data_IF_054622394486
#
_entry.id   IF_054622394486
#
_cell.length_a   1.000
_cell.length_b   1.000
_cell.length_c   1.000
_cell.angle_alpha   90.00
_cell.angle_beta   90.00
_cell.angle_gamma   90.00
#
_symmetry.space_group_name_H-M   'P 1'
#
loop_
_entity.id
_entity.type
_entity.pdbx_description
1 polymer ?
#
# COMPACT_ATOMS: atom_id res chain seq x y z
N UNK A 1 20.54 -36.32 -31.41
CA UNK A 1 20.51 -36.07 -30.55
C UNK A 1 20.31 -34.38 -29.69
N UNK A 2 21.14 -33.80 -30.29
CA UNK A 2 21.43 -32.12 -29.99
C UNK A 2 20.21 -31.24 -29.93
N UNK A 3 19.15 -31.78 -31.24
CA UNK A 3 17.99 -30.59 -31.42
C UNK A 3 17.08 -30.89 -29.99
N UNK A 4 16.63 -31.52 -29.52
CA UNK A 4 15.59 -31.96 -28.43
C UNK A 4 16.07 -30.64 -26.49
N UNK A 5 17.23 -31.06 -27.14
CA UNK A 5 18.20 -29.93 -25.67
C UNK A 5 17.48 -28.20 -25.98
N UNK A 6 17.39 -27.93 -27.16
CA UNK A 6 17.46 -26.17 -27.25
C UNK A 6 15.93 -25.90 -27.29
N UNK A 7 14.94 -26.91 -27.43
CA UNK A 7 13.75 -26.80 -27.22
C UNK A 7 13.24 -26.35 -26.08
N UNK A 8 13.69 -27.87 -24.96
CA UNK A 8 13.51 -27.56 -23.41
C UNK A 8 13.55 -25.85 -22.73
N UNK A 9 14.90 -25.34 -22.98
CA UNK A 9 15.63 -24.28 -22.70
C UNK A 9 14.69 -23.37 -23.51
N UNK A 10 14.50 -23.34 -24.63
CA UNK A 10 13.59 -22.07 -25.36
C UNK A 10 12.03 -22.00 -24.37
N UNK A 11 11.31 -23.39 -24.19
CA UNK A 11 9.96 -23.56 -23.65
C UNK A 11 10.15 -22.97 -22.15
N UNK A 12 11.43 -22.85 -21.53
CA UNK A 12 11.56 -22.86 -19.83
C UNK A 12 12.24 -21.22 -19.62
N UNK A 13 12.40 -20.76 -20.69
CA UNK A 13 12.63 -19.01 -21.07
C UNK A 13 11.34 -18.60 -21.38
N UNK A 14 10.50 -19.10 -22.05
CA UNK A 14 9.41 -18.54 -22.25
C UNK A 14 8.58 -18.85 -21.47
N UNK A 15 8.53 -19.35 -20.56
CA UNK A 15 7.35 -19.67 -19.15
C UNK A 15 7.95 -18.53 -18.11
N UNK A 16 8.87 -18.48 -18.18
CA UNK A 16 9.74 -16.94 -17.20
C UNK A 16 9.20 -15.87 -17.80
N UNK A 17 8.91 -15.73 -19.21
CA UNK A 17 8.90 -13.89 -19.30
C UNK A 17 6.99 -14.11 -18.98
N UNK A 18 6.18 -15.56 -19.36
CA UNK A 18 5.13 -15.38 -19.03
C UNK A 18 4.82 -14.95 -17.63
N UNK A 19 5.37 -15.05 -16.40
CA UNK A 19 5.15 -15.24 -15.43
C UNK A 19 5.41 -14.07 -14.83
N UNK A 20 6.65 -13.14 -15.51
CA UNK A 20 6.80 -11.96 -14.97
C UNK A 20 5.79 -10.60 -15.62
N UNK A 21 4.85 -10.98 -16.73
CA UNK A 21 4.08 -10.27 -17.55
C UNK A 21 3.01 -10.50 -16.40
N UNK A 22 2.46 -11.38 -16.01
CA UNK A 22 1.32 -11.64 -14.90
C UNK A 22 1.44 -11.03 -13.83
N UNK A 23 2.77 -10.22 -13.32
CA UNK A 23 2.83 -9.45 -11.93
C UNK A 23 2.27 -7.86 -12.30
N UNK A 24 3.08 -7.60 -13.35
CA UNK A 24 2.48 -6.34 -13.97
C UNK A 24 1.27 -5.28 -14.23
N UNK A 25 0.43 -6.43 -15.07
CA UNK A 25 -0.41 -6.17 -15.79
C UNK A 25 -1.67 -6.17 -14.41
N UNK A 26 -1.90 -7.21 -13.29
CA UNK A 26 -2.58 -6.75 -12.22
C UNK A 26 -3.27 -4.70 -12.21
N UNK A 27 -2.42 -4.21 -11.66
CA UNK A 27 -2.05 -2.44 -11.00
C UNK A 27 -3.05 -2.14 -12.47
N UNK A 28 -2.24 -2.41 -13.12
CA UNK A 28 -2.50 -1.83 -14.66
C UNK A 28 -4.59 -1.73 -15.19
N UNK A 29 -4.96 -3.63 -14.71
CA UNK A 29 -6.35 -3.85 -14.95
C UNK A 29 -6.91 -3.11 -13.96
N UNK A 30 -6.35 -3.09 -12.77
CA UNK A 30 -7.34 -2.41 -11.77
C UNK A 30 -7.46 -0.81 -12.27
N UNK A 31 -6.28 0.02 -12.31
CA UNK A 31 -6.83 1.26 -12.92
C UNK A 31 -7.13 1.56 -14.21
N UNK A 32 -6.98 0.54 -15.36
CA UNK A 32 -8.64 0.53 -15.94
C UNK A 32 -10.20 0.70 -15.69
N UNK A 33 -10.17 -0.42 -15.12
CA UNK A 33 -11.41 -0.33 -14.68
C UNK A 33 -11.68 1.25 -13.67
N UNK A 34 -10.74 1.46 -12.98
CA UNK A 34 -11.14 2.76 -12.03
C UNK A 34 -11.39 4.31 -12.75
N UNK A 35 -10.82 4.28 -14.13
CA UNK A 35 -10.85 5.52 -14.89
C UNK A 35 -11.90 4.94 -16.21
N UNK A 36 -12.57 4.03 -16.27
CA UNK A 36 -13.21 3.73 -17.46
C UNK A 36 -14.87 3.87 -16.70
N UNK A 37 -15.60 5.42 -17.43
CA UNK A 37 -16.77 5.77 -16.87
C UNK A 37 -17.81 5.01 -17.32
N UNK A 38 -17.56 3.45 -18.61
CA UNK A 38 -18.42 2.50 -18.58
C UNK A 38 -18.50 1.64 -17.99
N UNK A 39 -17.34 1.47 -17.31
CA UNK A 39 -17.47 0.08 -16.62
C UNK A 39 -18.57 -0.53 -15.45
N UNK A 40 -18.74 -1.80 -15.94
CA UNK A 40 -19.62 -2.65 -14.71
C UNK A 40 -18.90 -3.06 -13.61
N UNK A 41 -17.91 -3.16 -13.70
CA UNK A 41 -16.94 -3.54 -12.71
C UNK A 41 -17.18 -2.85 -11.34
N UNK A 42 -17.26 -4.28 -10.73
CA UNK A 42 -17.33 -3.64 -9.00
C UNK A 42 -15.42 -3.49 -8.19
N UNK A 43 -15.01 -2.55 -7.89
CA UNK A 43 -13.87 -2.65 -7.58
C UNK A 43 -14.38 -3.08 -6.05
N UNK A 44 -13.30 -3.72 -5.68
CA UNK A 44 -13.15 -3.76 -4.55
C UNK A 44 -12.21 -3.68 -3.01
N UNK A 45 -12.80 -2.51 -2.12
CA UNK A 45 -11.66 -2.00 -0.99
C UNK A 45 -11.94 -2.71 0.20
N UNK A 46 -10.91 -2.85 0.66
CA UNK A 46 -10.22 -3.67 1.79
C UNK A 46 -9.81 -2.52 2.74
N UNK A 47 -11.24 -2.15 4.29
CA UNK A 47 -10.47 -1.30 4.88
C UNK A 47 -9.30 -1.64 5.60
N UNK A 48 -8.17 -0.91 5.93
CA UNK A 48 -6.79 -1.57 6.70
C UNK A 48 -6.43 -2.73 6.65
N UNK A 49 -6.72 -3.46 5.36
CA UNK A 49 -6.54 -4.78 4.79
C UNK A 49 -7.30 -5.96 5.14
N UNK A 50 -6.55 -7.34 5.41
CA UNK A 50 -7.43 -8.08 5.59
C UNK A 50 -7.20 -8.27 7.27
N UNK A 51 -7.92 -7.42 7.99
CA UNK A 51 -8.01 -7.23 9.62
C UNK A 51 -8.80 -8.24 10.47
N UNK A 52 -9.48 -9.07 9.59
CA UNK A 52 -10.22 -10.48 10.47
C UNK A 52 -9.08 -11.40 10.35
N UNK A 53 -7.98 -11.49 9.11
CA UNK A 53 -6.90 -12.86 9.57
C UNK A 53 -5.42 -12.39 10.31
N UNK A 54 -5.38 -11.24 10.11
CA UNK A 54 -4.31 -10.15 10.31
C UNK A 54 -4.46 -8.99 11.48
N UNK A 55 -3.28 -8.43 11.47
CA UNK A 55 -3.42 -6.98 12.37
C UNK A 55 -3.72 -6.22 11.19
N UNK A 56 -4.49 -5.39 11.60
CA UNK A 56 -4.88 -4.13 10.77
C UNK A 56 -3.78 -3.27 10.51
N UNK A 57 -3.44 -2.23 9.43
CA UNK A 57 -2.41 -1.64 8.87
C UNK A 57 -1.18 -2.40 9.30
N UNK A 58 -1.25 -3.54 8.95
CA UNK A 58 -0.23 -4.39 8.67
C UNK A 58 0.43 -5.13 7.25
N UNK A 59 1.55 -5.37 6.74
CA UNK A 59 2.21 -5.96 5.80
C UNK A 59 0.99 -7.15 5.41
N UNK A 60 0.96 -8.11 6.35
CA UNK A 60 0.15 -9.61 6.56
C UNK A 60 -1.22 -9.30 5.87
N UNK A 61 -1.65 -8.28 6.65
CA UNK A 61 -3.03 -7.68 6.18
C UNK A 61 -3.08 -7.39 4.69
N UNK A 62 -2.24 -6.64 4.38
CA UNK A 62 -2.14 -5.90 2.89
C UNK A 62 -1.80 -7.16 2.23
N UNK A 63 -0.85 -8.43 2.21
CA UNK A 63 -0.31 -9.45 1.68
C UNK A 63 -1.87 -10.43 1.55
N UNK A 64 -2.45 -10.68 2.63
CA UNK A 64 -3.76 -11.05 2.74
C UNK A 64 -4.88 -10.69 1.55
N UNK A 65 -5.37 -9.41 1.79
CA UNK A 65 -6.42 -8.69 0.64
C UNK A 65 -5.71 -9.14 -0.80
N UNK A 66 -4.57 -8.49 -0.88
CA UNK A 66 -4.09 -8.54 -2.24
C UNK A 66 -4.53 -10.63 -3.04
N UNK A 67 -3.65 -11.48 -1.76
CA UNK A 67 -4.35 -12.88 -2.69
C UNK A 67 -5.77 -13.41 -2.47
N UNK A 68 -6.61 -12.76 -1.43
CA UNK A 68 -8.04 -12.41 -1.70
C UNK A 68 -8.78 -11.64 -3.47
N UNK A 69 -7.74 -11.31 -3.96
CA UNK A 69 -8.31 -10.39 -4.68
C UNK A 69 -8.64 -9.28 -4.88
N UNK A 70 -8.70 -8.78 -3.97
CA UNK A 70 -9.22 -7.42 -3.21
C UNK A 70 -8.29 -6.50 -4.06
N UNK A 71 -8.89 -5.54 -4.88
CA UNK A 71 -8.50 -4.55 -5.71
C UNK A 71 -7.75 -3.04 -5.32
N UNK A 72 -8.43 -3.13 -4.27
CA UNK A 72 -7.77 -1.42 -3.42
C UNK A 72 -7.37 -2.05 -2.13
N UNK A 73 -6.35 -2.02 -1.49
CA UNK A 73 -6.17 -1.87 -0.08
C UNK A 73 -6.19 -0.33 0.27
N UNK A 74 -7.08 -0.08 1.26
CA UNK A 74 -7.26 1.12 2.19
C UNK A 74 -6.21 0.90 3.36
N UNK A 75 -5.29 2.01 3.78
CA UNK A 75 -4.01 2.30 4.69
C UNK A 75 -4.07 3.64 5.50
N UNK A 76 -3.66 3.56 7.01
CA UNK A 76 -3.34 4.77 7.55
C UNK A 76 -2.21 5.80 7.88
N UNK A 77 -1.86 6.95 7.38
CA UNK A 77 -0.46 6.68 7.76
C UNK A 77 -0.32 7.58 9.10
N UNK A 78 0.82 7.35 9.83
CA UNK A 78 1.21 8.29 10.98
C UNK A 78 2.73 8.27 10.81
N UNK A 79 3.17 9.54 11.38
CA UNK A 79 4.40 10.04 11.37
C UNK A 79 5.16 9.76 12.83
N UNK A 80 6.41 9.22 12.81
CA UNK A 80 7.02 9.22 14.22
C UNK A 80 7.56 10.21 14.21
N UNK A 81 8.21 10.50 15.63
CA UNK A 81 9.19 11.42 16.27
C UNK A 81 10.71 11.84 15.80
N UNK A 82 10.78 11.05 14.85
CA UNK A 82 12.12 11.11 13.94
C UNK A 82 11.72 11.41 12.49
N UNK A 83 10.52 11.28 12.16
CA UNK A 83 9.83 11.80 10.99
C UNK A 83 9.81 10.79 10.14
N UNK A 84 9.65 9.49 10.05
CA UNK A 84 9.30 8.33 9.53
C UNK A 84 8.09 8.22 9.57
N UNK A 85 7.55 7.68 8.17
CA UNK A 85 6.22 7.65 7.90
C UNK A 85 5.93 5.41 8.40
N UNK A 86 5.03 5.73 8.84
CA UNK A 86 4.68 4.35 9.67
C UNK A 86 3.01 4.27 8.91
N UNK A 87 2.48 2.86 9.04
CA UNK A 87 1.00 2.59 8.63
C UNK A 87 0.66 2.45 10.48
N UNK A 88 -0.57 3.09 10.60
CA UNK A 88 -1.14 2.83 11.54
C UNK A 88 -2.49 4.28 11.70
N UNK A 89 -3.77 3.75 12.17
CA UNK A 89 -4.48 4.48 12.42
C UNK A 89 -4.65 5.82 13.44
N UNK A 90 -4.32 4.88 14.32
CA UNK A 90 -4.47 6.16 15.99
C UNK A 90 -3.17 6.46 16.26
N UNK A 91 -3.80 7.81 16.31
CA UNK A 91 -2.87 8.49 17.26
C UNK A 91 -1.50 8.36 18.19
N UNK A 92 -1.79 7.43 18.56
CA UNK A 92 -1.89 5.91 19.86
C UNK A 92 -0.92 4.83 19.54
N UNK A 93 -0.46 4.29 19.96
CA UNK A 93 0.08 3.02 19.66
C UNK A 93 -0.42 2.07 20.77
N UNK A 94 -1.60 2.19 21.45
CA UNK A 94 -2.02 1.85 22.94
C UNK A 94 -2.73 0.71 22.43
N UNK A 95 -3.57 0.52 21.16
CA UNK A 95 -4.80 -0.47 20.57
C UNK A 95 -4.38 -1.31 20.15
N UNK A 96 -3.49 -0.59 19.15
CA UNK A 96 -3.09 -1.96 18.15
C UNK A 96 -1.77 -2.72 18.30
N UNK A 97 -0.90 -2.45 19.50
CA UNK A 97 0.41 -2.80 19.58
C UNK A 97 0.50 -3.06 21.27
N UNK A 98 1.84 -3.40 21.40
CA UNK A 98 2.16 -3.71 23.15
C UNK A 98 2.45 -2.53 23.43
N UNK A 99 2.78 -1.52 22.91
CA UNK A 99 3.35 -0.37 23.62
C UNK A 99 2.50 0.52 24.02
N UNK A 100 2.81 1.97 24.56
CA UNK A 100 1.87 3.12 25.26
C UNK A 100 2.44 4.40 24.35
N UNK A 101 1.61 5.01 24.71
CA UNK A 101 2.05 6.69 24.02
C UNK A 101 2.14 6.64 22.52
N UNK A 102 2.07 8.70 22.47
CA UNK A 102 1.64 8.59 20.72
C UNK A 102 2.91 8.77 19.89
N UNK A 103 2.39 7.63 19.08
CA UNK A 103 3.07 7.89 17.70
C UNK A 103 4.36 9.15 17.79
N UNK A 104 4.02 10.34 17.51
CA UNK A 104 4.69 11.22 17.84
C UNK A 104 5.81 11.56 18.45
N UNK A 105 5.88 11.13 19.32
CA UNK A 105 6.98 10.98 20.89
C UNK A 105 7.72 9.89 20.48
N UNK A 106 7.26 8.69 19.89
CA UNK A 106 8.41 7.52 19.29
C UNK A 106 9.09 7.76 18.52
N UNK A 107 10.38 7.43 18.34
CA UNK A 107 10.77 6.56 17.31
C UNK A 107 10.63 5.49 16.40
N UNK A 108 10.87 5.71 14.89
CA UNK A 108 10.50 4.55 14.50
C UNK A 108 11.79 3.35 15.43
N UNK A 109 12.62 3.35 15.69
CA UNK A 109 13.61 2.14 16.37
C UNK A 109 12.68 1.45 17.25
N UNK A 110 12.07 2.37 18.17
CA UNK A 110 11.24 2.16 19.40
C UNK A 110 9.79 1.83 18.81
N UNK A 111 9.46 2.19 18.35
CA UNK A 111 7.75 1.45 17.42
C UNK A 111 8.31 -0.05 16.51
N UNK A 112 9.73 -0.15 16.37
CA UNK A 112 9.65 -1.65 15.86
C UNK A 112 10.36 -2.68 16.82
N UNK A 113 10.12 -2.16 18.17
CA UNK A 113 10.19 -2.88 19.03
C UNK A 113 9.07 -3.78 19.43
N UNK A 114 7.81 -2.96 19.23
CA UNK A 114 6.49 -3.25 19.93
C UNK A 114 6.30 -4.29 18.63
N UNK A 115 5.01 -5.11 19.10
CA UNK A 115 4.38 -6.17 18.55
C UNK A 115 2.88 -5.34 18.07
N UNK A 116 2.30 -6.02 17.21
CA UNK A 116 0.99 -5.98 16.67
C UNK A 116 0.32 -6.47 17.37
N UNK A 117 -1.01 -5.89 18.01
CA UNK A 117 -2.29 -6.99 18.11
C UNK A 117 -3.33 -7.29 17.37
N UNK A 118 -3.30 -8.46 17.17
CA UNK A 118 -4.82 -8.53 16.28
C UNK A 118 -6.08 -8.07 16.92
N UNK A 119 -7.14 -8.23 16.44
CA UNK A 119 -8.83 -7.96 16.49
C UNK A 119 -9.64 -8.25 17.68
N UNK A 120 -8.60 -9.30 18.20
CA UNK A 120 -9.07 -9.46 19.32
C UNK A 120 -8.33 -9.37 20.75
N UNK A 121 -7.33 -8.41 20.28
CA UNK A 121 -6.43 -7.83 20.99
C UNK A 121 -5.20 -8.77 21.91
N UNK A 122 -5.06 -10.20 20.38
CA UNK A 122 -3.58 -10.99 20.93
C UNK A 122 -2.43 -10.51 20.65
N UNK A 123 -1.53 -10.44 20.96
CA UNK A 123 0.07 -10.15 20.40
C UNK A 123 -0.24 -11.40 19.43
N UNK A 124 0.77 -10.65 18.43
CA UNK A 124 1.33 -11.27 17.50
C UNK A 124 2.54 -11.09 17.56
N UNK A 125 3.08 -11.87 16.73
CA UNK A 125 4.62 -11.65 16.22
C UNK A 125 5.22 -10.54 14.86
N UNK A 126 3.97 -10.11 14.34
CA UNK A 126 4.33 -8.96 13.55
C UNK A 126 4.35 -7.29 14.30
N UNK A 127 5.20 -6.75 13.31
CA UNK A 127 5.59 -5.19 13.47
C UNK A 127 5.12 -4.08 12.57
N UNK A 128 4.48 -3.15 13.51
CA UNK A 128 4.46 -1.91 12.76
C UNK A 128 5.04 -1.60 11.88
N UNK A 129 4.62 -1.52 10.43
CA UNK A 129 4.99 -1.24 9.10
C UNK A 129 5.81 0.04 8.74
N UNK A 130 6.60 -0.11 8.17
CA UNK A 130 7.19 1.31 7.73
C UNK A 130 6.12 1.54 6.26
N UNK A 131 5.70 2.74 5.93
CA UNK A 131 4.70 3.09 4.54
C UNK A 131 5.72 2.30 2.91
N UNK A 132 7.30 2.04 3.35
CA UNK A 132 7.69 1.88 2.22
C UNK A 132 7.56 0.35 1.99
N UNK A 133 8.11 0.15 3.08
CA UNK A 133 7.68 -2.28 3.74
C UNK A 133 6.32 -2.27 2.78
N UNK A 134 4.71 -1.40 3.32
CA UNK A 134 3.80 -1.83 2.60
C UNK A 134 4.01 -1.70 1.06
N UNK A 135 4.43 -0.64 0.15
CA UNK A 135 4.54 -0.04 -0.39
C UNK A 135 5.39 -0.97 -1.49
N UNK A 136 6.17 -1.29 -1.05
CA UNK A 136 7.08 -2.69 -1.92
C UNK A 136 6.19 -4.45 -1.71
N UNK A 137 5.62 -4.38 -0.77
CA UNK A 137 4.44 -5.17 -0.66
C UNK A 137 2.91 -5.69 -1.77
N UNK A 138 2.73 -4.25 -1.59
CA UNK A 138 1.93 -4.01 -2.66
C UNK A 138 2.40 -4.17 -4.30
N UNK A 139 3.59 -3.67 -4.41
CA UNK A 139 3.91 -3.57 -5.93
C UNK A 139 3.49 -4.24 -6.68
N UNK A 140 2.77 -4.01 -8.07
CA UNK A 140 2.55 -5.37 -9.45
C UNK A 140 1.37 -6.15 -8.34
N UNK A 141 0.91 -5.86 -7.60
CA UNK A 141 -0.39 -7.08 -6.70
C UNK A 141 -1.51 -6.62 -6.68
N UNK A 142 -1.54 -5.21 -5.97
CA UNK A 142 -2.92 -4.42 -5.69
C UNK A 142 -2.89 -2.73 -5.61
N UNK A 143 -4.02 -1.75 -5.70
CA UNK A 143 -3.54 -0.59 -5.27
C UNK A 143 -3.64 -0.27 -3.63
N UNK A 144 -3.17 0.50 -3.45
CA UNK A 144 -3.32 1.39 -2.12
C UNK A 144 -4.16 2.62 -2.24
N UNK A 145 -5.06 2.53 -1.31
CA UNK A 145 -5.78 4.26 -1.35
C UNK A 145 -5.04 4.42 0.72
N UNK A 146 -4.24 5.78 0.12
CA UNK A 146 -3.61 6.48 1.66
C UNK A 146 -4.19 6.92 2.03
N UNK A 147 -5.08 6.95 3.06
CA UNK A 147 -5.40 7.95 4.53
C UNK A 147 -4.25 8.96 5.43
N UNK A 148 -5.12 10.35 5.11
CA UNK A 148 -3.65 11.08 5.66
C UNK A 148 -2.44 11.42 4.84
N UNK A 149 -2.72 11.26 3.31
CA UNK A 149 -1.07 11.02 2.96
C UNK A 149 -0.85 12.77 2.51
N UNK A 150 -1.65 13.42 1.96
CA UNK A 150 -1.70 14.75 2.00
C UNK A 150 -1.29 15.15 3.20
N UNK A 151 -1.17 15.00 4.56
CA UNK A 151 -0.79 15.79 5.46
C UNK A 151 0.42 15.55 5.36
N UNK A 152 1.57 14.55 4.73
CA UNK A 152 2.97 14.63 4.53
C UNK A 152 3.46 14.45 2.75
N UNK A 153 2.60 15.01 2.22
CA UNK A 153 2.76 15.02 0.30
C UNK A 153 3.75 14.67 -0.16
N UNK A 154 4.89 15.78 0.40
CA UNK A 154 6.37 15.71 -0.12
C UNK A 154 7.10 14.24 -0.10
N UNK A 155 7.17 13.59 1.29
CA UNK A 155 7.70 12.43 1.75
C UNK A 155 6.89 11.27 1.24
N UNK A 156 5.75 11.37 1.21
CA UNK A 156 4.83 10.07 0.53
C UNK A 156 5.40 10.15 -0.78
N UNK A 157 5.59 10.92 -1.94
CA UNK A 157 6.13 11.34 -2.75
C UNK A 157 7.12 10.76 -3.33
N UNK A 158 7.96 11.21 -2.41
CA UNK A 158 9.61 10.85 -2.11
C UNK A 158 9.75 9.40 -2.34
N UNK A 159 9.05 8.55 -1.38
CA UNK A 159 8.98 7.43 -1.01
C UNK A 159 8.02 6.44 -2.56
N UNK A 160 7.14 7.13 -3.17
CA UNK A 160 6.82 6.35 -4.39
C UNK A 160 7.66 6.47 -5.38
N UNK A 161 8.64 7.54 -5.95
CA UNK A 161 9.45 7.78 -6.63
C UNK A 161 10.61 6.36 -6.45
N UNK A 162 11.10 6.78 -5.20
CA UNK A 162 11.94 5.56 -4.32
C UNK A 162 11.46 4.26 -5.16
N UNK A 163 10.49 4.23 -4.80
CA UNK A 163 9.94 2.61 -4.63
C UNK A 163 9.24 2.09 -6.16
N UNK A 164 9.34 3.29 -6.69
CA UNK A 164 8.62 3.30 -8.40
C UNK A 164 7.08 2.33 -8.57
N UNK A 165 6.12 3.21 -7.11
CA UNK A 165 4.93 2.58 -6.76
C UNK A 165 3.72 3.85 -6.95
N UNK A 166 3.63 4.81 -7.73
CA UNK A 166 3.55 5.99 -7.84
C UNK A 166 1.90 5.44 -8.71
N UNK A 167 2.00 4.58 -9.28
CA UNK A 167 1.07 3.80 -10.43
C UNK A 167 -0.28 3.03 -9.78
N UNK A 168 0.43 3.04 -8.45
CA UNK A 168 -0.67 2.02 -7.81
C UNK A 168 -1.13 2.49 -6.57
N UNK A 169 -1.09 3.93 -6.33
CA UNK A 169 -1.50 4.77 -4.94
C UNK A 169 -2.71 5.65 -6.08
N UNK A 170 -3.60 5.85 -4.80
CA UNK A 170 -4.52 6.78 -4.54
C UNK A 170 -4.11 7.61 -3.26
N UNK A 171 -4.12 8.70 -3.46
CA UNK A 171 -3.75 9.69 -2.16
C UNK A 171 -4.97 10.37 -1.87
N UNK A 172 -5.44 10.72 -0.77
CA UNK A 172 -7.06 11.13 -0.20
C UNK A 172 -6.43 12.40 0.55
N UNK A 173 -7.20 13.23 0.61
CA UNK A 173 -7.18 14.74 0.69
C UNK A 173 -8.49 14.75 1.35
N UNK A 174 -8.48 15.88 2.56
CA UNK A 174 -9.58 16.52 3.27
C UNK A 174 -9.84 18.05 2.89
N UNK A 175 -8.57 18.64 1.34
CA UNK A 175 -8.60 19.84 1.05
C UNK A 175 -9.56 19.95 -0.17
N UNK A 176 -9.87 21.26 -0.33
CA UNK A 176 -10.99 20.82 -1.88
C UNK A 176 -10.02 21.15 -2.88
N UNK A 177 -10.44 20.36 -4.04
CA UNK A 177 -9.66 20.10 -5.46
C UNK A 177 -9.51 21.08 -5.56
N UNK A 178 -9.80 22.40 -5.63
CA UNK A 178 -9.25 23.49 -6.26
C UNK A 178 -7.30 23.88 -5.48
N UNK A 179 -7.28 23.92 -4.36
CA UNK A 179 -6.14 23.69 -3.44
C UNK A 179 -5.61 22.52 -3.60
N UNK A 180 -5.60 21.51 -3.75
CA UNK A 180 -4.85 20.23 -4.67
C UNK A 180 -4.29 20.97 -5.82
N UNK A 181 -5.02 20.73 -6.58
CA UNK A 181 -4.77 21.60 -8.01
C UNK A 181 -3.33 22.44 -7.85
N UNK A 182 -4.25 23.88 -6.92
CA UNK A 182 -2.90 24.71 -6.96
C UNK A 182 -1.99 24.21 -6.55
N UNK A 183 -1.46 23.59 -5.30
CA UNK A 183 -0.71 23.28 -4.77
C UNK A 183 0.28 22.43 -5.38
N UNK A 184 -0.16 21.30 -5.28
CA UNK A 184 0.24 19.69 -6.25
C UNK A 184 -0.11 19.06 -7.38
N UNK A 185 -0.50 20.37 -8.40
CA UNK A 185 -1.20 20.41 -9.69
C UNK A 185 0.30 19.51 -10.82
N UNK A 186 1.15 20.06 -10.76
CA UNK A 186 2.08 19.26 -10.89
C UNK A 186 2.61 18.01 -11.19
N UNK A 187 2.36 17.14 -10.00
CA UNK A 187 2.37 15.85 -9.53
C UNK A 187 1.04 15.20 -9.58
N UNK A 188 -0.18 15.99 -9.99
CA UNK A 188 -1.13 15.00 -10.43
C UNK A 188 -1.45 13.86 -11.56
N UNK A 189 -0.53 14.23 -12.96
CA UNK A 189 -0.22 13.51 -13.88
C UNK A 189 0.47 11.81 -13.52
N UNK A 190 0.64 11.80 -12.15
CA UNK A 190 1.71 10.54 -11.64
C UNK A 190 1.26 9.90 -10.48
N UNK A 191 0.34 10.99 -9.69
CA UNK A 191 -0.49 10.42 -8.47
C UNK A 191 -2.22 10.12 -9.10
N UNK A 192 -2.60 9.15 -8.41
CA UNK A 192 -3.99 9.50 -8.24
C UNK A 192 -4.66 10.52 -7.00
N UNK A 193 -5.01 11.54 -6.66
CA UNK A 193 -6.15 12.38 -6.32
C UNK A 193 -7.35 12.05 -5.89
N UNK A 194 -7.85 11.47 -4.78
CA UNK A 194 -9.07 11.37 -4.36
C UNK A 194 -9.63 12.56 -3.21
N UNK A 195 -10.73 13.45 -3.72
CA UNK A 195 -10.92 14.15 -2.81
C UNK A 195 -12.02 13.52 -1.80
N UNK A 196 -11.83 14.26 -0.80
CA UNK A 196 -12.77 13.95 0.19
C UNK A 196 -14.17 14.74 -0.26
N UNK A 197 -15.70 14.34 -0.31
CA UNK A 197 -17.04 14.85 -0.50
C UNK A 197 -17.89 15.32 0.83
#
# INVERSE_FOLDING_TARGET
MKKRKNYILLLLLLCQTVVWAQGTDRVAAIREKLFNPDSKDVLVVSHRGDWRNACENSVEAVRNASRMGVDIVEIDLGRTKDGELIVMHDDKVDRTTTGKGYVKDLTLAEIKQLRLRNGCNIKTIYKVPTLEEVLLEAKGKVMLNLDKAFDYFHQVYELLEKTGTADLVIMKSNAPAEDVQRDYGKYLDKVIFMPKV
#
